data_IF_585180153728
#
_entry.id   IF_585180153728
#
_cell.length_a   1.000
_cell.length_b   1.000
_cell.length_c   1.000
_cell.angle_alpha   90.00
_cell.angle_beta   90.00
_cell.angle_gamma   90.00
#
_symmetry.space_group_name_H-M   'P 1'
#
loop_
_entity.id
_entity.type
_entity.pdbx_description
1 polymer ?
#
# COMPACT_ATOMS: atom_id res chain seq x y z
N UNK A 1 23.80 -12.92 -9.00
CA UNK A 1 22.97 -12.02 -9.51
C UNK A 1 22.97 -10.80 -7.98
N UNK A 2 23.67 -9.95 -7.83
CA UNK A 2 23.02 -8.91 -6.67
C UNK A 2 21.89 -8.36 -5.94
N UNK A 3 21.31 -8.90 -5.03
CA UNK A 3 20.38 -8.61 -4.60
C UNK A 3 19.42 -7.49 -4.26
N UNK A 4 19.30 -6.21 -4.99
CA UNK A 4 18.63 -5.01 -4.89
C UNK A 4 18.03 -4.50 -3.55
N UNK A 5 18.46 -3.51 -2.83
CA UNK A 5 18.07 -3.36 -1.78
C UNK A 5 16.29 -2.92 -1.53
N UNK A 6 15.40 -2.50 -0.66
CA UNK A 6 14.51 -2.44 -0.95
C UNK A 6 13.79 -0.90 -1.44
N UNK A 7 15.28 0.37 -0.77
CA UNK A 7 15.13 1.56 -1.32
C UNK A 7 15.23 1.70 -3.29
N UNK A 8 16.23 0.68 -3.68
CA UNK A 8 16.85 0.11 -5.11
C UNK A 8 15.55 -0.11 -6.13
N UNK A 9 15.02 -1.03 -5.33
CA UNK A 9 13.74 -1.96 -5.79
C UNK A 9 12.79 -1.08 -6.52
N UNK A 10 12.61 0.45 -5.21
CA UNK A 10 11.55 1.12 -5.21
C UNK A 10 11.20 2.37 -6.07
N UNK A 11 13.02 2.78 -6.14
CA UNK A 11 13.95 4.18 -6.50
C UNK A 11 13.13 4.48 -7.80
N UNK A 12 12.62 4.38 -8.86
CA UNK A 12 11.73 5.05 -10.29
C UNK A 12 10.38 4.98 -9.61
N UNK A 13 9.60 4.57 -8.74
CA UNK A 13 8.31 4.55 -8.29
C UNK A 13 8.72 5.26 -6.94
N UNK A 14 9.11 5.91 -6.45
CA UNK A 14 9.43 6.54 -4.95
C UNK A 14 9.57 8.46 -6.33
N UNK A 15 10.54 8.19 -7.03
CA UNK A 15 11.03 9.65 -7.91
C UNK A 15 10.05 9.68 -8.69
N UNK A 16 8.71 9.27 -9.22
CA UNK A 16 7.70 9.37 -9.97
C UNK A 16 7.04 9.94 -8.91
N UNK A 17 6.69 9.16 -7.91
CA UNK A 17 5.62 9.89 -6.71
C UNK A 17 6.02 11.00 -6.07
N UNK A 18 7.47 11.79 -6.21
CA UNK A 18 8.04 12.80 -5.69
C UNK A 18 7.88 13.72 -6.53
N UNK A 19 7.93 13.52 -7.98
CA UNK A 19 7.87 14.46 -9.03
C UNK A 19 6.28 14.56 -8.89
N UNK A 20 5.34 13.45 -9.40
CA UNK A 20 3.96 14.24 -8.89
C UNK A 20 3.14 14.71 -7.85
N UNK A 21 4.03 14.67 -6.32
CA UNK A 21 3.84 16.01 -5.26
C UNK A 21 4.54 17.19 -5.43
N UNK A 22 5.28 17.14 -6.33
CA UNK A 22 6.00 18.25 -7.14
C UNK A 22 5.45 19.34 -7.87
N UNK A 23 4.31 18.56 -8.97
CA UNK A 23 3.11 19.21 -9.36
C UNK A 23 1.61 19.14 -8.64
N UNK A 24 1.63 18.64 -7.60
CA UNK A 24 0.54 18.93 -7.14
C UNK A 24 -0.68 17.68 -6.70
N UNK A 25 0.27 16.96 -7.53
CA UNK A 25 -0.58 15.41 -7.68
C UNK A 25 -0.21 14.10 -6.47
N UNK A 26 -0.40 15.40 -5.22
CA UNK A 26 -0.35 14.41 -3.85
C UNK A 26 -1.78 14.18 -3.04
N UNK A 27 -2.02 13.48 -2.13
CA UNK A 27 -2.55 13.33 -1.12
C UNK A 27 -2.67 14.16 -0.16
N UNK A 28 -1.65 15.09 -0.23
CA UNK A 28 -1.22 16.15 1.03
C UNK A 28 -2.68 17.31 1.41
N UNK A 29 -3.15 17.76 0.36
CA UNK A 29 -4.35 18.82 0.18
C UNK A 29 -5.49 17.80 0.23
N UNK A 30 -5.92 16.62 -0.09
CA UNK A 30 -6.80 15.81 0.10
C UNK A 30 -7.69 15.75 1.88
N UNK A 31 -9.10 16.22 2.33
CA UNK A 31 -9.56 15.86 3.47
C UNK A 31 -10.55 15.12 3.62
N UNK A 32 -11.14 14.11 4.51
CA UNK A 32 -12.18 13.41 4.38
C UNK A 32 -11.82 12.03 4.37
N UNK A 33 -12.46 11.43 3.47
CA UNK A 33 -12.61 9.77 3.15
C UNK A 33 -11.33 9.41 1.91
N UNK A 34 -10.05 8.24 2.58
CA UNK A 34 -8.88 8.57 1.27
C UNK A 34 -9.32 7.29 0.55
N UNK A 35 -9.26 7.89 -0.72
CA UNK A 35 -9.41 6.69 -1.75
C UNK A 35 -9.45 5.42 -1.35
N UNK A 36 -7.91 5.58 -0.64
CA UNK A 36 -7.83 4.08 0.72
C UNK A 36 -8.53 4.09 1.30
N UNK A 37 -9.75 4.12 1.70
CA UNK A 37 -10.50 4.33 2.57
C UNK A 37 -11.82 3.63 2.48
N UNK A 38 -12.13 4.32 1.21
CA UNK A 38 -13.66 4.19 0.72
C UNK A 38 -13.54 2.69 -0.52
N UNK A 39 -12.06 2.67 -0.99
CA UNK A 39 -11.99 1.62 -2.47
C UNK A 39 -10.55 0.86 -2.05
N UNK A 40 -9.46 1.60 -1.09
CA UNK A 40 -8.21 0.39 -1.08
C UNK A 40 -8.45 -1.10 -0.95
N UNK A 41 -8.19 -1.54 -2.47
CA UNK A 41 -7.62 -3.22 -2.63
C UNK A 41 -6.84 -3.41 -2.61
N UNK A 42 -5.33 -2.79 -2.27
CA UNK A 42 -4.28 -3.16 -2.45
C UNK A 42 -3.73 -3.48 -2.13
N UNK A 43 -3.04 -4.55 -2.91
CA UNK A 43 -2.11 -5.84 -2.49
C UNK A 43 -0.72 -5.82 -2.80
N UNK A 44 -0.21 -6.86 -2.05
CA UNK A 44 1.16 -6.79 -1.93
C UNK A 44 1.81 -8.87 -2.37
N UNK A 45 2.95 -8.57 -2.58
CA UNK A 45 3.75 -10.19 -2.52
C UNK A 45 4.75 -10.11 -1.38
N UNK A 46 4.66 -11.37 -2.02
CA UNK A 46 5.95 -11.50 -0.38
C UNK A 46 6.72 -10.80 -0.18
N UNK A 47 7.70 -10.61 -1.16
CA UNK A 47 8.77 -9.68 -0.79
C UNK A 47 8.68 -8.11 -0.31
N UNK A 48 7.81 -7.62 -0.71
CA UNK A 48 7.19 -6.15 -0.47
C UNK A 48 6.91 -6.33 0.83
N UNK A 49 5.86 -7.53 1.02
CA UNK A 49 5.30 -7.67 2.53
C UNK A 49 7.08 -7.86 3.80
N UNK A 50 7.71 -8.65 3.06
CA UNK A 50 9.43 -8.75 3.80
C UNK A 50 9.93 -7.77 4.12
N UNK A 51 10.12 -6.39 2.96
CA UNK A 51 10.23 -5.10 3.95
C UNK A 51 10.06 -4.84 4.52
N UNK A 52 8.45 -4.72 4.44
CA UNK A 52 7.81 -4.04 4.87
C UNK A 52 7.75 -4.17 6.63
N UNK A 53 7.59 -5.75 7.05
CA UNK A 53 7.87 -6.09 7.91
C UNK A 53 9.12 -6.01 8.97
N UNK A 54 10.31 -6.20 8.25
CA UNK A 54 11.74 -6.01 8.16
C UNK A 54 11.78 -4.67 9.00
N UNK A 55 10.96 -3.09 8.23
CA UNK A 55 11.06 -2.15 8.67
C UNK A 55 10.05 -1.69 9.67
N UNK A 56 9.15 -2.43 10.05
CA UNK A 56 7.98 -2.38 11.07
C UNK A 56 8.95 -2.65 12.37
N UNK A 57 9.55 -3.77 12.28
CA UNK A 57 10.46 -4.49 13.13
C UNK A 57 11.46 -3.41 13.70
N UNK A 58 12.26 -3.01 12.54
CA UNK A 58 13.05 -1.61 13.05
C UNK A 58 12.99 -0.58 13.49
N UNK A 59 11.93 -0.31 13.11
CA UNK A 59 10.96 0.86 13.66
C UNK A 59 10.13 0.24 14.92
N UNK A 60 10.47 -0.26 16.07
CA UNK A 60 9.54 -0.99 17.18
C UNK A 60 7.68 -0.85 16.61
N UNK A 61 7.52 -1.11 15.64
CA UNK A 61 6.46 -1.28 15.35
C UNK A 61 5.41 -2.40 15.26
N UNK A 62 6.40 -3.60 14.97
CA UNK A 62 5.53 -4.66 14.91
C UNK A 62 5.40 -5.66 16.04
N UNK A 63 4.01 -5.11 17.20
CA UNK A 63 3.87 -5.53 18.09
C UNK A 63 2.60 -6.14 18.34
N UNK A 64 2.24 -6.06 19.57
CA UNK A 64 0.98 -6.91 19.84
C UNK A 64 -0.21 -6.02 19.30
N UNK A 65 -0.10 -4.68 19.71
CA UNK A 65 -1.29 -3.50 19.09
C UNK A 65 -1.33 -3.73 17.70
N UNK A 66 0.00 -3.42 16.55
CA UNK A 66 0.07 -3.97 15.52
C UNK A 66 -1.14 -4.73 14.99
N UNK A 67 -0.43 -6.42 15.65
CA UNK A 67 -0.87 -7.43 15.28
C UNK A 67 -2.65 -7.94 15.33
N UNK A 68 -2.87 -7.02 16.16
CA UNK A 68 -4.27 -7.20 16.99
C UNK A 68 -5.25 -6.33 15.97
N UNK A 69 -4.55 -5.15 15.47
CA UNK A 69 -5.06 -4.13 14.64
C UNK A 69 -5.27 -4.81 12.70
N UNK A 70 -4.00 -5.70 12.46
CA UNK A 70 -3.65 -6.43 11.20
C UNK A 70 -5.30 -7.04 11.59
N UNK A 71 -5.14 -8.00 12.36
CA UNK A 71 -6.19 -9.28 12.73
C UNK A 71 -8.05 -9.05 12.77
N UNK A 72 -8.24 -7.46 13.15
CA UNK A 72 -9.46 -7.00 13.42
C UNK A 72 -9.65 -6.43 12.21
N UNK A 73 -8.59 -5.69 11.29
CA UNK A 73 -9.10 -5.37 9.36
C UNK A 73 -9.08 -6.75 8.71
N UNK A 74 -8.74 -7.71 9.21
CA UNK A 74 -9.02 -8.71 7.89
C UNK A 74 -10.58 -9.40 8.45
N UNK A 75 -11.02 -9.51 10.20
CA UNK A 75 -12.05 -9.32 10.09
C UNK A 75 -13.37 -9.00 9.66
N UNK A 76 -13.26 -7.60 9.99
CA UNK A 76 -14.12 -6.13 9.77
C UNK A 76 -14.32 -6.43 8.27
N UNK A 77 -13.19 -6.44 7.53
CA UNK A 77 -13.41 -6.19 5.98
C UNK A 77 -13.51 -8.13 4.84
N UNK A 78 -13.35 -9.23 5.78
CA UNK A 78 -13.41 -10.70 5.89
C UNK A 78 -12.90 -10.96 4.42
N UNK A 79 -11.64 -10.31 4.89
CA UNK A 79 -9.99 -10.09 3.67
C UNK A 79 -9.78 -11.64 3.00
N UNK A 80 -10.06 -12.74 4.36
CA UNK A 80 -9.60 -13.78 4.81
C UNK A 80 -10.71 -14.83 3.61
N UNK A 81 -12.07 -14.47 3.44
CA UNK A 81 -13.42 -14.74 2.80
C UNK A 81 -13.41 -14.88 1.77
N UNK A 82 -13.13 -16.14 1.00
CA UNK A 82 -13.82 -16.20 -0.70
C UNK A 82 -14.80 -16.52 -0.67
N UNK A 83 -15.75 -15.35 -1.54
CA UNK A 83 -17.23 -15.52 -2.02
C UNK A 83 -17.15 -16.29 -3.07
N UNK A 84 -17.55 -17.35 -3.04
CA UNK A 84 -18.06 -18.42 -4.17
C UNK A 84 -16.65 -18.89 -4.70
N UNK A 85 -16.56 -19.37 -6.17
CA UNK A 85 -15.11 -19.59 -6.68
C UNK A 85 -14.54 -19.10 -7.24
N UNK A 86 -14.79 -17.80 -7.18
CA UNK A 86 -14.36 -16.64 -7.91
C UNK A 86 -13.65 -15.49 -6.33
N UNK A 87 -12.28 -15.81 -6.82
CA UNK A 87 -11.77 -14.84 -5.81
C UNK A 87 -11.76 -13.18 -6.07
N UNK A 88 -12.98 -12.88 -5.53
CA UNK A 88 -13.29 -11.18 -5.35
C UNK A 88 -12.55 -10.50 -4.41
N UNK A 89 -12.13 -9.77 -5.28
CA UNK A 89 -10.82 -7.93 -4.78
C UNK A 89 -11.45 -7.57 -3.62
N UNK A 90 -11.60 -7.71 -2.47
CA UNK A 90 -12.13 -6.88 -1.48
C UNK A 90 -11.83 -5.46 -1.30
N UNK A 91 -12.48 -4.36 -0.78
CA UNK A 91 -12.03 -3.14 -0.47
C UNK A 91 -11.51 -2.95 1.20
N UNK A 92 -10.93 -2.78 1.73
CA UNK A 92 -10.19 -2.39 2.89
C UNK A 92 -9.81 -1.03 3.79
N UNK A 93 -10.18 -0.27 4.96
CA UNK A 93 -8.99 0.70 5.57
C UNK A 93 -7.88 0.13 5.80
N UNK A 94 -6.85 0.74 4.82
CA UNK A 94 -5.38 0.64 5.06
C UNK A 94 -5.28 0.14 6.80
N UNK A 95 -4.25 -0.79 7.38
CA UNK A 95 -4.24 -0.20 9.22
C UNK A 95 -3.20 0.77 9.29
N UNK A 96 -2.13 0.93 7.88
CA UNK A 96 -0.89 2.12 8.26
C UNK A 96 -1.53 3.49 7.59
N UNK A 97 -3.04 3.46 7.91
CA UNK A 97 -3.60 4.94 7.50
C UNK A 97 -3.20 5.65 8.72
N UNK A 98 -2.79 7.34 8.21
CA UNK A 98 -2.69 8.25 9.23
C UNK A 98 -3.58 9.18 10.22
N UNK A 99 -5.35 8.46 9.73
CA UNK A 99 -6.39 9.06 10.49
C UNK A 99 -6.76 10.60 9.77
N UNK A 100 -6.69 11.24 10.45
CA UNK A 100 -7.02 12.78 10.26
C UNK A 100 -6.51 13.49 9.18
N UNK A 101 -5.05 13.21 9.20
CA UNK A 101 -4.10 13.57 8.13
C UNK A 101 -3.92 12.94 6.88
N UNK A 102 -4.58 12.67 5.82
CA UNK A 102 -4.59 11.66 4.65
C UNK A 102 -3.01 11.11 4.35
N UNK A 103 -2.54 10.19 4.61
CA UNK A 103 -1.37 9.53 4.58
C UNK A 103 -1.24 8.47 4.57
N UNK A 104 0.36 7.42 4.40
CA UNK A 104 0.29 6.45 4.82
C UNK A 104 1.59 6.66 6.02
N UNK A 105 1.66 5.92 6.95
CA UNK A 105 3.14 5.90 7.98
C UNK A 105 4.36 4.99 8.05
N UNK A 106 3.99 4.66 6.76
CA UNK A 106 5.02 3.78 6.33
C UNK A 106 5.96 4.80 5.48
N UNK A 107 7.26 4.37 5.28
CA UNK A 107 8.26 5.00 5.21
C UNK A 107 8.46 4.47 3.19
N UNK A 108 8.21 5.58 2.29
CA UNK A 108 8.34 5.09 0.91
C UNK A 108 9.30 4.09 0.66
N UNK A 109 10.69 3.99 0.92
CA UNK A 109 10.87 3.10 0.74
C UNK A 109 10.64 1.78 0.88
N UNK A 110 9.64 1.56 1.54
CA UNK A 110 9.03 0.45 2.50
C UNK A 110 7.55 0.02 1.94
N UNK A 111 6.77 1.13 1.40
CA UNK A 111 6.02 1.10 0.60
C UNK A 111 5.59 0.23 -0.23
N UNK A 112 4.18 -0.85 -0.04
CA UNK A 112 4.03 -1.73 -1.16
C UNK A 112 3.74 -0.79 -2.98
N UNK A 113 4.67 -1.08 -3.67
CA UNK A 113 4.29 -0.81 -5.03
C UNK A 113 3.31 -0.07 -5.60
N UNK A 114 2.42 -0.55 -5.69
CA UNK A 114 1.20 -0.18 -5.84
C UNK A 114 0.49 0.97 -5.30
N UNK A 115 1.11 0.79 -4.22
CA UNK A 115 0.83 2.68 -3.58
C UNK A 115 1.58 3.68 -3.91
N UNK A 116 2.63 3.04 -3.63
CA UNK A 116 3.57 4.33 -4.62
C UNK A 116 3.17 4.80 -6.04
N UNK A 117 2.50 4.19 -7.08
CA UNK A 117 2.34 4.30 -7.90
C UNK A 117 0.92 4.93 -7.90
N UNK A 118 0.13 5.65 -6.90
CA UNK A 118 -1.38 5.54 -6.84
C UNK A 118 -1.28 6.67 -5.98
N UNK A 119 -1.37 7.83 -7.13
CA UNK A 119 -2.08 9.53 -6.37
C UNK A 119 -2.83 9.95 -7.62
N UNK A 120 -3.20 11.09 -6.96
CA UNK A 120 -4.78 11.86 -7.42
C UNK A 120 -4.71 12.13 -9.12
N UNK A 121 -5.65 12.22 -9.87
CA UNK A 121 -5.57 12.59 -11.42
C UNK A 121 -4.87 14.19 -11.13
N UNK A 122 -5.20 14.63 -10.59
CA UNK A 122 -5.39 16.55 -11.12
C UNK A 122 -4.32 16.89 -9.56
N UNK A 123 -4.29 17.78 -9.55
CA UNK A 123 -4.02 18.53 -8.42
C UNK A 123 -5.07 19.43 -7.48
N UNK A 124 -4.73 19.52 -6.20
CA UNK A 124 -6.16 20.34 -4.98
C UNK A 124 -7.10 19.42 -5.14
N UNK A 125 -7.26 17.97 -5.27
CA UNK A 125 -8.17 17.32 -5.05
C UNK A 125 -8.21 17.10 -3.34
N UNK A 126 -9.55 17.94 -2.67
CA UNK A 126 -10.17 17.78 -1.83
C UNK A 126 -10.66 16.74 -0.90
N UNK A 127 -11.82 16.20 -1.87
CA UNK A 127 -12.55 14.87 -1.39
C UNK A 127 -11.79 13.73 -2.04
N UNK A 128 -11.67 12.29 -1.47
CA UNK A 128 -10.86 11.31 -2.14
C UNK A 128 -12.02 10.76 -3.48
N UNK A 129 -11.57 10.16 -4.56
CA UNK A 129 -12.31 9.80 -5.29
C UNK A 129 -11.70 10.28 -6.65
N UNK A 130 -11.21 10.93 -7.14
CA UNK A 130 -10.17 11.15 -8.32
C UNK A 130 -8.54 10.39 -8.06
N UNK A 131 -8.38 9.46 -8.14
CA UNK A 131 -7.07 8.54 -7.92
C UNK A 131 -6.91 8.12 -9.10
N UNK A 132 -6.08 7.61 -9.40
CA UNK A 132 -5.72 6.54 -10.52
C UNK A 132 -4.45 5.83 -10.03
N UNK A 133 -4.10 4.51 -10.50
CA UNK A 133 -3.29 3.62 -10.34
C UNK A 133 -2.20 4.06 -11.34
N UNK A 134 -0.93 4.39 -11.91
CA UNK A 134 -0.19 4.21 -12.75
C UNK A 134 0.40 3.11 -13.29
N UNK A 135 -0.33 2.18 -13.95
CA UNK A 135 -0.04 0.98 -14.29
C UNK A 135 0.98 1.07 -15.21
N UNK A 136 1.37 1.54 -15.92
CA UNK A 136 2.33 1.77 -16.95
C UNK A 136 3.76 1.72 -16.06
N UNK A 137 3.64 2.63 -14.76
CA UNK A 137 5.48 2.86 -14.21
C UNK A 137 5.32 1.51 -13.04
N UNK A 138 4.30 0.58 -12.76
CA UNK A 138 4.58 -0.18 -12.16
C UNK A 138 4.76 -1.77 -12.95
N UNK A 139 4.35 -1.47 -14.13
CA UNK A 139 4.90 -3.13 -15.06
C UNK A 139 6.69 -2.71 -15.57
N UNK A 140 6.86 -1.54 -15.82
CA UNK A 140 8.39 -0.82 -15.81
C UNK A 140 9.17 -1.25 -14.83
N UNK A 141 8.24 -1.65 -13.13
CA UNK A 141 8.95 -2.29 -12.33
C UNK A 141 9.06 -4.03 -12.56
N UNK A 142 10.27 -4.01 -13.60
CA UNK A 142 11.07 -5.53 -13.47
C UNK A 142 10.90 -6.79 -12.38
N UNK A 143 10.29 -5.78 -11.30
CA UNK A 143 10.04 -7.17 -10.25
C UNK A 143 8.94 -7.42 -9.69
N UNK A 144 7.80 -6.71 -10.49
CA UNK A 144 6.51 -7.30 -10.73
C UNK A 144 6.70 -8.45 -10.71
N UNK A 145 7.44 -9.66 -9.83
CA UNK A 145 6.63 -11.25 -9.62
C UNK A 145 5.97 -11.68 -10.00
N UNK A 146 5.59 -12.93 -10.86
CA UNK A 146 4.31 -13.87 -11.16
C UNK A 146 4.09 -14.49 -9.65
N UNK A 147 3.50 -13.47 -8.22
CA UNK A 147 3.40 -14.10 -7.15
C UNK A 147 2.37 -14.21 -6.66
N UNK A 148 2.16 -14.88 -5.68
CA UNK A 148 0.36 -14.89 -4.92
C UNK A 148 0.70 -13.22 -4.45
N UNK A 149 -0.41 -12.31 -5.25
CA UNK A 149 -0.60 -11.20 -4.37
C UNK A 149 -1.44 -11.01 -3.44
N UNK A 150 -2.00 -10.88 -2.53
CA UNK A 150 -2.49 -10.55 -1.14
C UNK A 150 -2.92 -9.03 -0.34
N UNK A 151 -4.12 -9.21 0.19
CA UNK A 151 -4.45 -7.88 1.03
C UNK A 151 -3.21 -7.92 2.31
N UNK A 152 -2.46 -6.33 2.30
CA UNK A 152 -1.68 -6.18 3.17
C UNK A 152 -1.44 -6.63 4.25
N UNK A 153 -2.93 -6.73 5.18
CA UNK A 153 -3.20 -7.05 6.67
C UNK A 153 -2.65 -8.97 6.54
N UNK A 154 -2.84 -9.61 5.49
CA UNK A 154 -3.19 -10.59 5.46
C UNK A 154 -1.35 -11.45 5.39
N UNK A 155 -0.71 -9.91 3.71
CA UNK A 155 0.33 -10.91 3.72
C UNK A 155 1.39 -10.76 4.53
N UNK A 156 1.23 -9.36 5.50
CA UNK A 156 2.29 -9.72 6.40
C UNK A 156 2.11 -10.73 7.90
N UNK A 157 0.94 -11.14 8.02
CA UNK A 157 0.45 -12.27 8.53
C UNK A 157 1.09 -13.61 8.26
N UNK A 158 1.20 -13.82 7.04
CA UNK A 158 1.44 -14.90 6.66
C UNK A 158 3.03 -15.27 6.90
N UNK A 159 3.90 -13.59 7.12
CA UNK A 159 5.18 -13.94 7.35
C UNK A 159 6.20 -14.81 8.72
N UNK A 160 5.10 -15.48 9.60
CA UNK A 160 5.59 -15.86 10.29
C UNK A 160 5.59 -17.58 10.66
#
# INVERSE_FOLDING_TARGET
METLSPKQRRAHLTQAMHYDAEVGFDCRSCVGTCCTFTSNSMQIDETQAQDMKSWLIGQNRWNDELIANLKECIEEFRLDKSVASIKIRRTYTCPFFNGDKLGCTIDPDFKPYGCLAFNPRESGVKAGGNCRSNLDLLKTSEQFVAGELLPIPIALLQLD
#
